data_IF_007133956287
#
_entry.id   IF_007133956287
#
_cell.length_a   1.000
_cell.length_b   1.000
_cell.length_c   1.000
_cell.angle_alpha   90.00
_cell.angle_beta   90.00
_cell.angle_gamma   90.00
#
_symmetry.space_group_name_H-M   'P 1'
#
loop_
_entity.id
_entity.type
_entity.pdbx_description
1 polymer ?
#
# COMPACT_ATOMS: atom_id res chain seq x y z
N UNK A 1 -47.42 96.08 -33.41
CA UNK A 1 -47.26 95.14 -34.86
C UNK A 1 -47.77 93.87 -34.33
N UNK A 2 -48.71 93.88 -35.21
CA UNK A 2 -49.39 92.50 -35.02
C UNK A 2 -48.65 91.62 -35.94
N UNK A 3 -48.39 90.61 -35.10
CA UNK A 3 -47.65 89.24 -36.53
C UNK A 3 -48.49 88.96 -37.16
N UNK A 4 -47.98 88.28 -38.14
CA UNK A 4 -48.86 87.83 -39.27
C UNK A 4 -49.30 86.38 -39.69
N UNK A 5 -50.32 86.21 -40.02
CA UNK A 5 -50.39 84.29 -40.15
C UNK A 5 -49.18 84.07 -40.46
N UNK A 6 -48.58 84.40 -41.66
CA UNK A 6 -47.10 84.06 -42.36
C UNK A 6 -46.05 83.84 -41.29
N UNK A 7 -45.86 85.09 -40.08
CA UNK A 7 -45.00 85.06 -39.22
C UNK A 7 -45.20 83.69 -38.06
N UNK A 8 -46.39 83.30 -37.85
CA UNK A 8 -46.61 82.10 -37.17
C UNK A 8 -46.62 81.09 -37.63
N UNK A 9 -46.41 80.41 -38.72
CA UNK A 9 -46.41 79.74 -39.87
C UNK A 9 -45.07 79.33 -40.04
N UNK A 10 -44.04 80.40 -39.98
CA UNK A 10 -42.65 80.05 -40.53
C UNK A 10 -41.94 79.78 -39.38
N UNK A 11 -42.60 80.21 -37.83
CA UNK A 11 -42.08 79.98 -36.56
C UNK A 11 -42.24 78.60 -35.90
N UNK A 12 -43.73 78.05 -36.78
CA UNK A 12 -44.40 76.52 -36.41
C UNK A 12 -43.29 75.53 -37.35
N UNK A 13 -42.88 75.72 -37.93
CA UNK A 13 -42.05 75.23 -38.76
C UNK A 13 -41.03 75.35 -38.72
N UNK A 14 -40.09 76.10 -38.55
CA UNK A 14 -39.32 75.78 -37.67
C UNK A 14 -39.14 74.95 -35.94
N UNK A 15 -39.89 75.38 -35.25
CA UNK A 15 -40.25 74.38 -34.13
C UNK A 15 -40.28 73.23 -34.34
N UNK A 16 -41.06 72.40 -35.45
CA UNK A 16 -41.08 71.16 -35.76
C UNK A 16 -39.71 70.72 -36.19
N UNK A 17 -38.98 71.40 -37.19
CA UNK A 17 -37.47 70.90 -37.64
C UNK A 17 -36.89 70.55 -36.43
N UNK A 18 -36.82 71.67 -35.39
CA UNK A 18 -36.09 71.56 -34.56
C UNK A 18 -36.57 70.45 -33.27
N UNK A 19 -37.86 70.10 -33.03
CA UNK A 19 -37.88 69.06 -32.41
C UNK A 19 -38.32 67.63 -33.11
N UNK A 20 -37.86 67.57 -33.98
CA UNK A 20 -37.28 66.31 -35.27
C UNK A 20 -35.95 66.01 -35.16
N UNK A 21 -35.48 66.89 -34.73
CA UNK A 21 -33.88 66.76 -35.13
C UNK A 21 -33.64 66.29 -33.52
N UNK A 22 -34.25 67.24 -32.68
CA UNK A 22 -33.69 67.03 -31.10
C UNK A 22 -34.29 65.23 -31.01
N UNK A 23 -35.49 65.37 -31.25
CA UNK A 23 -35.59 63.47 -30.73
C UNK A 23 -35.25 62.84 -31.86
N UNK A 24 -34.43 62.99 -33.20
CA UNK A 24 -33.54 61.92 -33.80
C UNK A 24 -32.43 62.21 -33.56
N UNK A 25 -32.24 63.08 -33.17
CA UNK A 25 -30.44 63.05 -32.25
C UNK A 25 -30.47 62.63 -31.22
N UNK A 26 -31.41 62.40 -29.98
CA UNK A 26 -31.63 61.53 -28.80
C UNK A 26 -31.92 60.06 -29.40
N UNK A 27 -32.51 59.85 -30.15
CA UNK A 27 -32.92 58.11 -30.38
C UNK A 27 -31.59 57.73 -31.01
N UNK A 28 -31.38 58.38 -31.81
CA UNK A 28 -29.81 58.41 -33.02
C UNK A 28 -28.52 57.96 -31.60
N UNK A 29 -28.23 58.96 -31.11
CA UNK A 29 -27.67 59.04 -29.88
C UNK A 29 -27.24 57.31 -28.63
N UNK A 30 -29.15 57.15 -28.47
CA UNK A 30 -29.40 55.92 -27.58
C UNK A 30 -28.57 54.93 -28.24
N UNK A 31 -29.02 54.44 -29.68
CA UNK A 31 -28.82 53.51 -30.34
C UNK A 31 -27.54 53.72 -30.66
N UNK A 32 -26.58 54.06 -30.44
CA UNK A 32 -25.29 54.18 -30.52
C UNK A 32 -24.45 53.53 -29.44
N UNK A 33 -24.82 54.46 -28.13
CA UNK A 33 -24.73 53.99 -26.67
C UNK A 33 -25.07 52.70 -26.74
N UNK A 34 -26.23 52.01 -26.96
CA UNK A 34 -26.93 50.71 -27.18
C UNK A 34 -25.76 49.73 -27.63
N UNK A 35 -25.41 50.06 -28.86
CA UNK A 35 -24.38 49.64 -29.72
C UNK A 35 -23.38 49.44 -29.22
N UNK A 36 -22.81 50.24 -28.99
CA UNK A 36 -20.96 49.87 -28.04
C UNK A 36 -20.88 49.07 -26.79
N UNK A 37 -22.39 49.53 -25.53
CA UNK A 37 -22.40 48.32 -24.72
C UNK A 37 -22.67 47.33 -24.96
N UNK A 38 -23.36 46.66 -26.22
CA UNK A 38 -23.69 45.47 -27.06
C UNK A 38 -21.57 45.29 -27.24
N UNK A 39 -21.40 45.79 -27.99
CA UNK A 39 -20.06 45.34 -28.33
C UNK A 39 -19.09 45.43 -27.23
N UNK A 40 -19.10 45.80 -26.48
CA UNK A 40 -17.90 45.78 -24.95
C UNK A 40 -18.78 44.68 -24.40
N UNK A 41 -19.85 44.20 -24.33
CA UNK A 41 -20.21 42.66 -23.71
C UNK A 41 -19.91 41.31 -24.73
N UNK A 42 -20.08 41.78 -25.82
CA UNK A 42 -19.51 40.69 -27.06
C UNK A 42 -17.84 40.49 -27.02
N UNK A 43 -17.15 41.95 -27.14
CA UNK A 43 -15.69 41.60 -26.84
C UNK A 43 -15.10 40.49 -25.37
N UNK A 44 -16.09 41.07 -24.23
CA UNK A 44 -15.67 40.36 -23.22
C UNK A 44 -16.30 39.11 -23.34
N UNK A 45 -17.15 39.06 -23.59
CA UNK A 45 -17.29 37.09 -23.95
C UNK A 45 -17.28 36.21 -24.72
N UNK A 46 -16.07 37.56 -25.83
CA UNK A 46 -15.59 36.72 -26.08
C UNK A 46 -13.88 35.87 -26.00
N UNK A 47 -13.48 37.18 -24.70
CA UNK A 47 -12.25 36.57 -24.14
C UNK A 47 -12.46 35.61 -22.81
N UNK A 48 -14.06 35.77 -22.48
CA UNK A 48 -13.91 34.84 -21.07
C UNK A 48 -14.29 33.44 -21.64
N UNK A 49 -14.70 32.99 -23.40
CA UNK A 49 -15.15 32.09 -24.00
C UNK A 49 -13.76 31.20 -24.53
N UNK A 50 -12.71 32.64 -24.82
CA UNK A 50 -11.24 32.00 -24.96
C UNK A 50 -10.28 31.45 -23.80
N UNK A 51 -10.37 32.10 -22.67
CA UNK A 51 -9.68 31.66 -21.35
C UNK A 51 -10.74 30.31 -20.92
N UNK A 52 -11.91 30.16 -20.88
CA UNK A 52 -12.26 28.82 -20.49
C UNK A 52 -11.55 28.00 -22.22
N UNK A 53 -11.87 28.44 -23.04
CA UNK A 53 -11.28 27.22 -23.84
C UNK A 53 -9.74 26.62 -24.05
N UNK A 54 -9.12 28.06 -23.21
CA UNK A 54 -7.38 27.74 -22.90
C UNK A 54 -7.55 26.35 -21.98
N UNK A 55 -8.34 26.68 -21.33
CA UNK A 55 -8.22 25.96 -19.67
C UNK A 55 -8.85 24.70 -20.05
N UNK A 56 -9.49 24.29 -20.69
CA UNK A 56 -9.71 23.27 -21.37
C UNK A 56 -9.16 22.24 -21.68
N UNK A 57 -8.52 22.88 -22.55
CA UNK A 57 -7.11 22.01 -23.74
C UNK A 57 -6.03 21.96 -22.56
N UNK A 58 -5.72 22.55 -21.84
CA UNK A 58 -4.85 22.32 -20.39
C UNK A 58 -5.02 21.31 -19.62
N UNK A 59 -6.44 20.81 -19.12
CA UNK A 59 -7.05 19.79 -18.35
C UNK A 59 -6.98 18.56 -19.06
N UNK A 60 -7.59 18.80 -20.48
CA UNK A 60 -7.74 17.95 -21.17
C UNK A 60 -6.00 16.87 -21.37
N UNK A 61 -4.96 17.82 -21.37
CA UNK A 61 -3.55 17.08 -21.65
C UNK A 61 -3.11 16.87 -20.42
N UNK A 62 -3.80 17.91 -19.22
CA UNK A 62 -3.19 16.64 -17.99
C UNK A 62 -4.21 15.75 -17.61
N UNK A 63 -5.05 15.31 -18.11
CA UNK A 63 -5.66 13.80 -18.00
C UNK A 63 -5.17 12.98 -19.26
N UNK A 64 -5.06 13.63 -19.89
CA UNK A 64 -3.90 12.17 -20.89
C UNK A 64 -2.41 12.00 -20.69
N UNK A 65 -2.23 13.02 -19.39
CA UNK A 65 -0.79 12.72 -19.25
C UNK A 65 -1.47 11.60 -17.60
N UNK A 66 -1.90 12.35 -17.15
CA UNK A 66 -2.79 11.17 -16.00
C UNK A 66 -3.01 9.68 -16.43
N UNK A 67 -4.07 9.82 -17.23
CA UNK A 67 -4.12 8.34 -17.91
C UNK A 67 -3.12 7.19 -18.67
N UNK A 68 -2.22 8.08 -18.94
CA UNK A 68 -1.03 7.45 -19.84
C UNK A 68 0.15 7.05 -18.26
N UNK A 69 0.20 7.66 -17.34
CA UNK A 69 1.07 7.14 -15.79
C UNK A 69 0.10 6.17 -15.36
N UNK A 70 -1.49 6.43 -15.05
CA UNK A 70 -2.26 5.47 -14.71
C UNK A 70 -2.24 3.97 -15.20
N UNK A 71 -2.20 3.80 -16.54
CA UNK A 71 -2.73 2.23 -17.31
C UNK A 71 -1.46 1.70 -16.91
N UNK A 72 -0.42 1.38 -16.58
CA UNK A 72 0.84 0.76 -16.13
C UNK A 72 0.57 0.33 -14.61
N UNK A 73 0.00 0.72 -14.07
CA UNK A 73 0.38 1.01 -12.17
C UNK A 73 -0.40 -0.58 -11.70
N UNK A 74 -2.12 -1.06 -12.76
CA UNK A 74 -2.12 -2.07 -11.83
C UNK A 74 -1.44 -3.05 -12.87
N UNK A 75 -0.65 -3.33 -13.96
CA UNK A 75 -0.02 -4.12 -14.38
C UNK A 75 1.05 -4.12 -13.62
N UNK A 76 2.10 -2.96 -13.34
CA UNK A 76 3.45 -2.62 -12.35
C UNK A 76 2.99 -3.86 -11.00
N UNK A 77 1.64 -3.40 -10.43
CA UNK A 77 1.01 -3.86 -9.20
C UNK A 77 1.04 -5.32 -9.22
N UNK A 78 0.66 -6.20 -10.42
CA UNK A 78 0.47 -7.55 -10.72
C UNK A 78 1.55 -8.22 -10.29
N UNK A 79 2.50 -7.54 -11.37
CA UNK A 79 4.29 -7.91 -11.60
C UNK A 79 4.53 -8.14 -10.09
N UNK A 80 4.88 -6.61 -9.17
CA UNK A 80 5.51 -7.03 -7.87
C UNK A 80 5.08 -8.06 -7.26
N UNK A 81 3.52 -8.15 -6.91
CA UNK A 81 2.72 -9.28 -6.04
C UNK A 81 3.24 -10.08 -6.64
N UNK A 82 3.26 -10.69 -7.94
CA UNK A 82 3.75 -12.51 -7.87
C UNK A 82 5.45 -12.27 -7.92
N UNK A 83 6.14 -11.10 -7.98
CA UNK A 83 7.80 -11.58 -7.74
C UNK A 83 7.43 -11.81 -6.09
N UNK A 84 7.11 -10.88 -5.21
CA UNK A 84 7.01 -11.23 -3.77
C UNK A 84 6.46 -12.07 -3.61
N UNK A 85 5.44 -12.88 -4.07
CA UNK A 85 5.17 -14.07 -3.67
C UNK A 85 6.01 -14.94 -4.10
N UNK A 86 6.73 -15.23 -5.12
CA UNK A 86 7.61 -16.16 -5.21
C UNK A 86 8.95 -15.93 -4.67
N UNK A 87 9.55 -14.60 -4.24
CA UNK A 87 10.24 -14.30 -3.36
C UNK A 87 10.65 -14.76 -2.09
N UNK A 88 8.48 -15.10 -1.54
CA UNK A 88 8.15 -15.56 -0.16
C UNK A 88 9.03 -17.18 -0.33
N UNK A 89 8.25 -17.17 -0.98
CA UNK A 89 8.31 -18.98 -1.40
C UNK A 89 9.92 -19.14 -1.31
N UNK A 90 10.50 -18.37 -2.14
CA UNK A 90 11.88 -19.39 -2.02
C UNK A 90 12.39 -18.83 -0.83
N UNK A 91 12.17 -17.90 0.21
CA UNK A 91 12.81 -17.72 1.08
C UNK A 91 12.03 -18.86 2.26
N UNK A 92 10.83 -19.19 2.57
CA UNK A 92 10.42 -20.66 3.14
C UNK A 92 11.28 -21.99 2.78
N UNK A 93 11.56 -21.83 1.06
CA UNK A 93 11.80 -23.05 1.03
C UNK A 93 13.48 -22.81 1.55
N UNK A 94 14.25 -21.62 1.33
CA UNK A 94 15.81 -22.00 1.87
C UNK A 94 15.70 -21.71 3.49
N UNK A 95 14.55 -21.21 4.30
CA UNK A 95 14.28 -21.33 5.49
C UNK A 95 14.22 -23.06 5.96
N UNK A 96 13.53 -23.45 5.20
CA UNK A 96 12.73 -25.33 5.46
C UNK A 96 14.54 -26.16 5.25
N UNK A 97 14.85 -25.78 4.04
CA UNK A 97 16.34 -26.11 3.88
C UNK A 97 17.40 -26.18 5.01
N UNK A 98 17.47 -24.75 5.84
CA UNK A 98 18.33 -24.63 6.56
C UNK A 98 18.03 -25.05 8.56
N UNK A 99 17.21 -25.20 8.19
CA UNK A 99 16.37 -26.00 9.54
C UNK A 99 15.78 -27.67 9.65
N UNK A 100 16.34 -28.14 8.30
CA UNK A 100 16.32 -29.41 7.75
C UNK A 100 17.01 -30.15 8.92
N UNK A 101 18.13 -29.51 9.34
CA UNK A 101 18.85 -30.87 10.60
C UNK A 101 18.53 -30.41 11.97
N UNK A 102 18.07 -29.57 11.95
CA UNK A 102 17.42 -29.27 13.53
C UNK A 102 16.11 -29.89 13.95
N UNK A 103 16.41 -30.45 15.61
CA UNK A 103 15.31 -30.89 16.43
C UNK A 103 15.24 -30.02 17.35
N UNK A 104 13.68 -29.70 17.64
CA UNK A 104 12.99 -28.73 18.80
C UNK A 104 12.98 -29.98 19.56
N UNK A 105 13.82 -29.89 21.09
CA UNK A 105 12.90 -31.20 22.16
C UNK A 105 12.06 -29.80 23.55
N UNK A 106 10.60 -30.10 23.42
CA UNK A 106 9.85 -29.33 24.17
C UNK A 106 9.45 -30.23 25.80
N UNK A 107 9.64 -29.39 26.34
CA UNK A 107 8.93 -29.99 28.22
C UNK A 107 9.97 -30.17 29.03
N UNK A 108 11.24 -30.32 28.45
CA UNK A 108 12.55 -31.07 29.40
C UNK A 108 12.53 -30.08 30.83
N UNK A 109 12.35 -30.18 32.16
CA UNK A 109 12.69 -29.80 33.14
C UNK A 109 14.12 -28.93 32.99
N UNK A 110 14.06 -27.20 33.48
CA UNK A 110 15.57 -26.90 33.46
C UNK A 110 16.37 -27.74 34.65
N UNK A 111 17.84 -27.80 34.27
CA UNK A 111 18.27 -28.67 35.13
C UNK A 111 18.45 -30.31 35.33
N UNK A 112 17.68 -30.91 34.55
CA UNK A 112 17.93 -32.15 34.84
C UNK A 112 18.69 -32.73 33.78
N UNK A 113 19.58 -32.09 32.88
CA UNK A 113 20.25 -32.09 31.96
C UNK A 113 21.82 -32.48 32.57
N UNK A 114 21.77 -31.80 33.17
CA UNK A 114 23.14 -31.64 34.25
C UNK A 114 24.03 -30.53 33.68
N UNK A 115 25.55 -30.95 33.78
CA UNK A 115 26.23 -29.66 33.56
C UNK A 115 26.44 -29.40 31.73
N UNK A 116 26.03 -30.80 31.38
CA UNK A 116 27.00 -30.85 29.74
C UNK A 116 25.46 -31.27 28.86
N UNK A 117 25.28 -30.33 29.01
CA UNK A 117 23.69 -30.30 27.17
C UNK A 117 23.73 -31.28 26.43
N UNK A 118 24.97 -31.22 25.38
CA UNK A 118 25.40 -31.96 24.68
C UNK A 118 25.75 -33.43 24.87
N UNK A 119 25.84 -33.43 26.01
CA UNK A 119 26.36 -35.02 25.97
C UNK A 119 24.90 -35.72 26.39
N UNK A 120 24.13 -35.23 27.23
CA UNK A 120 22.78 -35.51 27.63
C UNK A 120 21.68 -35.41 26.19
N UNK A 121 21.80 -34.60 24.88
CA UNK A 121 21.16 -35.14 24.35
C UNK A 121 21.47 -36.30 23.39
N UNK A 122 23.23 -36.75 23.30
CA UNK A 122 23.60 -37.62 22.53
C UNK A 122 23.12 -38.40 23.36
N UNK A 123 22.95 -38.91 24.82
CA UNK A 123 22.30 -40.18 25.72
C UNK A 123 21.11 -40.34 25.09
N UNK A 124 19.97 -39.07 25.27
CA UNK A 124 18.66 -39.31 24.88
C UNK A 124 18.80 -39.95 23.73
N UNK A 125 19.17 -39.27 22.72
CA UNK A 125 18.78 -39.60 21.68
C UNK A 125 19.05 -40.72 21.08
N UNK A 126 20.56 -41.36 21.45
CA UNK A 126 20.92 -42.74 21.16
C UNK A 126 19.63 -44.30 22.02
N UNK A 127 19.58 -43.61 23.01
CA UNK A 127 18.69 -44.56 23.78
C UNK A 127 17.26 -44.22 22.88
N UNK A 128 16.92 -43.07 22.13
CA UNK A 128 15.33 -43.15 21.57
C UNK A 128 15.93 -43.93 20.53
N UNK A 129 16.63 -43.79 19.79
CA UNK A 129 16.90 -44.98 17.93
C UNK A 129 17.28 -46.07 18.41
N UNK A 130 18.27 -46.41 19.86
CA UNK A 130 18.82 -47.75 20.30
C UNK A 130 20.06 -47.97 19.80
N UNK A 131 20.84 -47.15 19.31
CA UNK A 131 22.11 -46.75 18.96
C UNK A 131 22.95 -46.12 19.51
N UNK A 132 24.29 -46.49 19.08
CA UNK A 132 25.91 -46.41 20.31
C UNK A 132 25.76 -44.83 20.07
N UNK A 133 26.18 -43.90 21.12
CA UNK A 133 26.40 -43.37 21.33
C UNK A 133 27.14 -42.28 19.87
N UNK A 134 27.99 -42.71 19.53
CA UNK A 134 28.76 -42.62 18.15
C UNK A 134 28.35 -42.01 16.94
N UNK A 135 27.35 -42.80 16.62
CA UNK A 135 26.21 -42.21 16.07
C UNK A 135 25.21 -41.04 15.90
N UNK A 136 25.16 -40.76 17.11
CA UNK A 136 24.33 -39.13 17.13
C UNK A 136 25.07 -38.69 17.46
N UNK A 137 25.86 -37.47 15.96
CA UNK A 137 26.64 -36.21 16.34
C UNK A 137 26.07 -35.15 16.48
N UNK A 138 25.77 -34.22 17.30
CA UNK A 138 25.65 -33.01 17.00
C UNK A 138 26.65 -31.82 17.18
N UNK A 139 26.12 -31.44 15.99
CA UNK A 139 26.95 -29.62 15.75
C UNK A 139 26.49 -28.75 16.89
N UNK A 140 25.41 -28.40 17.14
CA UNK A 140 25.25 -27.32 18.19
C UNK A 140 24.02 -28.03 19.19
N UNK A 141 23.96 -27.33 20.14
CA UNK A 141 22.81 -27.63 21.13
C UNK A 141 22.98 -25.97 22.28
N UNK A 142 21.66 -25.78 22.32
CA UNK A 142 21.48 -24.90 23.49
C UNK A 142 19.59 -24.78 23.92
N UNK A 143 19.63 -24.23 24.81
CA UNK A 143 18.03 -23.81 25.25
C UNK A 143 17.89 -22.69 24.72
N UNK A 144 16.16 -22.41 24.00
CA UNK A 144 16.16 -21.11 23.19
C UNK A 144 15.06 -20.58 24.05
N UNK A 145 15.13 -19.12 24.06
CA UNK A 145 13.99 -18.85 24.86
C UNK A 145 14.80 -18.13 25.95
N UNK A 146 13.83 -16.73 26.00
CA UNK A 146 14.08 -15.72 27.26
C UNK A 146 14.16 -16.71 29.10
N UNK A 147 15.10 -16.85 29.68
CA UNK A 147 15.14 -17.49 30.81
C UNK A 147 14.48 -16.57 31.85
N UNK A 148 13.13 -17.45 31.84
CA UNK A 148 12.31 -16.54 32.49
C UNK A 148 12.54 -16.85 33.86
N UNK A 149 12.28 -15.69 34.87
CA UNK A 149 12.60 -16.06 36.29
C UNK A 149 11.41 -16.00 36.97
N UNK A 150 10.74 -17.28 37.51
CA UNK A 150 9.70 -17.99 38.10
C UNK A 150 9.41 -19.19 38.22
N UNK A 151 9.54 -19.39 39.10
CA UNK A 151 8.46 -21.05 39.41
C UNK A 151 6.81 -21.18 38.74
N UNK A 152 7.06 -22.58 38.07
CA UNK A 152 5.62 -22.59 37.49
C UNK A 152 5.33 -22.05 35.98
N UNK A 153 6.64 -21.28 35.13
CA UNK A 153 6.44 -21.35 33.90
C UNK A 153 7.01 -22.43 32.90
N UNK A 154 6.57 -22.97 31.59
CA UNK A 154 6.95 -23.54 30.81
C UNK A 154 8.52 -23.55 30.38
N UNK A 155 8.93 -24.75 30.91
CA UNK A 155 10.44 -24.99 30.38
C UNK A 155 11.07 -24.32 28.88
N UNK A 156 12.20 -23.72 29.20
CA UNK A 156 12.53 -23.24 27.72
C UNK A 156 12.97 -24.60 26.76
N UNK A 157 12.71 -24.40 25.34
CA UNK A 157 13.01 -25.88 24.16
C UNK A 157 14.33 -25.61 24.31
N UNK A 158 14.56 -27.05 23.93
CA UNK A 158 16.20 -27.16 23.00
C UNK A 158 16.19 -27.00 22.10
N UNK A 159 16.99 -26.31 20.93
CA UNK A 159 17.44 -26.80 20.15
C UNK A 159 18.86 -27.67 19.62
N UNK A 160 18.49 -28.51 19.01
CA UNK A 160 19.59 -29.04 18.64
C UNK A 160 19.92 -29.20 17.02
N UNK A 161 21.05 -28.85 16.66
CA UNK A 161 21.66 -28.91 15.29
C UNK A 161 22.20 -30.43 14.99
N UNK A 162 21.83 -31.55 13.91
CA UNK A 162 22.88 -32.47 14.20
C UNK A 162 23.39 -32.84 13.10
N UNK A 163 24.85 -33.41 12.83
CA UNK A 163 25.18 -33.02 11.55
C UNK A 163 24.65 -34.15 10.43
N UNK A 164 24.24 -34.81 10.84
CA UNK A 164 23.32 -35.65 9.45
C UNK A 164 21.76 -35.76 9.45
N UNK A 165 20.75 -35.14 8.63
CA UNK A 165 19.72 -35.06 8.34
C UNK A 165 18.83 -36.33 8.36
N UNK A 166 19.86 -37.36 7.79
CA UNK A 166 19.00 -38.83 8.32
C UNK A 166 19.21 -39.58 9.68
N UNK A 167 20.07 -39.01 10.50
CA UNK A 167 19.93 -38.98 11.41
C UNK A 167 18.54 -38.31 12.32
N UNK A 168 18.22 -36.88 11.99
CA UNK A 168 17.36 -36.23 12.35
C UNK A 168 15.85 -36.66 11.89
N UNK A 169 15.58 -37.16 10.78
CA UNK A 169 14.31 -37.58 10.34
C UNK A 169 14.03 -39.28 10.96
N UNK A 170 14.88 -39.50 11.98
CA UNK A 170 14.21 -41.25 12.59
C UNK A 170 13.89 -40.50 13.81
N UNK A 171 14.53 -39.64 14.65
CA UNK A 171 13.99 -38.93 15.57
C UNK A 171 12.44 -38.54 15.51
N UNK A 172 11.75 -37.98 15.06
CA UNK A 172 10.36 -37.92 14.96
C UNK A 172 9.66 -39.32 14.51
N UNK A 173 9.98 -39.28 13.74
CA UNK A 173 9.53 -41.57 13.41
C UNK A 173 9.57 -42.31 14.46
N UNK A 174 10.87 -42.37 15.13
CA UNK A 174 10.80 -43.33 16.14
C UNK A 174 9.94 -42.49 17.27
N UNK A 175 9.55 -41.23 17.82
CA UNK A 175 9.12 -40.88 18.81
C UNK A 175 7.17 -41.42 18.43
N UNK A 176 7.07 -40.59 17.24
CA UNK A 176 5.61 -41.23 16.53
C UNK A 176 5.42 -42.60 16.64
N UNK A 177 6.20 -43.59 16.73
CA UNK A 177 6.00 -45.26 16.74
C UNK A 177 5.77 -45.54 18.06
N UNK A 178 6.37 -44.68 18.91
CA UNK A 178 6.16 -44.85 20.82
C UNK A 178 5.12 -44.32 21.19
N UNK A 179 4.31 -44.92 21.89
CA UNK A 179 3.20 -44.40 22.57
C UNK A 179 3.20 -43.13 23.98
N UNK A 180 4.52 -43.53 24.18
CA UNK A 180 5.06 -42.45 25.34
C UNK A 180 6.61 -42.83 25.54
N UNK A 181 7.08 -41.21 25.03
CA UNK A 181 8.64 -41.07 25.73
C UNK A 181 9.28 -40.75 26.47
N UNK A 182 9.84 -41.15 27.32
CA UNK A 182 9.97 -40.77 28.71
C UNK A 182 12.11 -41.51 29.09
N UNK A 183 12.04 -40.37 29.96
CA UNK A 183 14.30 -39.80 29.96
C UNK A 183 13.88 -39.80 31.11
N UNK A 184 14.70 -40.80 32.19
CA UNK A 184 15.01 -41.01 33.55
C UNK A 184 13.60 -40.40 34.41
N UNK A 185 12.55 -40.77 34.01
CA UNK A 185 10.96 -40.50 34.49
C UNK A 185 10.27 -39.83 34.52
N UNK A 186 10.37 -38.67 33.72
CA UNK A 186 10.06 -37.62 32.78
C UNK A 186 9.46 -37.53 31.30
N UNK A 187 8.23 -37.27 31.22
CA UNK A 187 7.51 -37.90 29.65
C UNK A 187 7.44 -36.40 29.03
N UNK A 188 8.60 -36.98 27.61
CA UNK A 188 9.09 -35.46 27.25
C UNK A 188 7.53 -35.98 25.62
N UNK A 189 7.52 -36.77 25.41
CA UNK A 189 6.03 -36.79 24.53
C UNK A 189 5.23 -38.10 25.19
N UNK A 190 3.84 -37.07 24.44
CA UNK A 190 2.57 -38.48 24.33
C UNK A 190 1.71 -38.23 23.26
#
# INVERSE_FOLDING_TARGET
>A
MALTKEDLLASLCIFKAELREELTGNFKATLDKFQADLNGKISSLQADVNSVGARTLDLEAQMQDLQQKVAPVDSDIASIKAQLHLTTLKCEDLDNRARRDNVRVHGLEEGSEGPDLEAFVVRLFSTLLGEEQSEVQVERVHRVGNRAAGEGRRPRDILVKLSSFKVKERIPLRVRRQDTVSFHGTILHR
#
